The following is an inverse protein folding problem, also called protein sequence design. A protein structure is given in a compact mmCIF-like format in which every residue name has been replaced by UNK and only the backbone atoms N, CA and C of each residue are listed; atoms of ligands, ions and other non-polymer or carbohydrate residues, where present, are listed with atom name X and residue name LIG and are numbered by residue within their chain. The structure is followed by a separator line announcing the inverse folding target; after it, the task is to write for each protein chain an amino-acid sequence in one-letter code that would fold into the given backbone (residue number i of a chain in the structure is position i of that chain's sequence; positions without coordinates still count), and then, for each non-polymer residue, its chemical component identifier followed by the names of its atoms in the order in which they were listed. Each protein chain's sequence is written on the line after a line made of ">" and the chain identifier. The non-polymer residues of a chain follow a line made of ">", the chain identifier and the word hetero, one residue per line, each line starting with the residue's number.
data_IF_893142061688
#
_entry.id   IF_893142061688
#
_cell.length_a   1.000
_cell.length_b   1.000
_cell.length_c   1.000
_cell.angle_alpha   90.00
_cell.angle_beta   90.00
_cell.angle_gamma   90.00
#
_symmetry.space_group_name_H-M   'P 1'
#
loop_
_entity.id
_entity.type
_entity.pdbx_description
1 polymer ?
#
# COMPACT_ATOMS: atom_id res chain seq x y z
N UNK A 1 0.96 -16.19 1.00
CA UNK A 1 0.47 -14.50 1.23
C UNK A 1 0.54 -14.33 2.59
N UNK A 2 1.40 -13.11 2.94
CA UNK A 2 1.28 -13.38 4.61
C UNK A 2 1.24 -11.38 5.18
N UNK A 3 1.52 -10.77 4.05
CA UNK A 3 1.59 -9.35 4.42
C UNK A 3 -0.31 -9.08 4.89
N UNK A 4 -0.97 -8.87 4.02
CA UNK A 4 -2.35 -9.02 4.40
C UNK A 4 -3.23 -9.84 5.74
N UNK A 5 -3.13 -11.25 5.70
CA UNK A 5 -3.87 -11.77 6.83
C UNK A 5 -2.87 -11.10 7.91
N UNK A 6 -1.50 -10.86 8.04
CA UNK A 6 -1.02 -10.36 9.19
C UNK A 6 -1.15 -8.72 9.73
N UNK A 7 -1.49 -8.41 8.81
CA UNK A 7 -1.95 -6.70 9.04
C UNK A 7 -3.40 -7.03 9.50
N UNK A 8 -4.30 -7.90 9.22
CA UNK A 8 -5.46 -7.53 9.80
C UNK A 8 -5.51 -8.55 11.00
N UNK A 9 -4.77 -9.68 11.42
CA UNK A 9 -4.69 -9.83 12.47
C UNK A 9 -3.37 -9.57 13.20
N UNK A 10 -2.60 -9.18 12.96
CA UNK A 10 -1.86 -8.59 13.91
C UNK A 10 -1.60 -6.56 13.94
N UNK A 11 -2.50 -6.19 13.64
CA UNK A 11 -2.49 -4.66 13.07
C UNK A 11 -1.43 -3.78 14.10
N UNK A 12 -1.98 -4.28 15.54
CA UNK A 12 -1.52 -3.60 17.02
C UNK A 12 0.07 -3.71 16.85
N UNK A 13 0.63 -4.98 15.96
CA UNK A 13 1.98 -5.17 15.87
C UNK A 13 2.89 -4.31 15.28
N UNK A 14 2.14 -3.51 14.51
CA UNK A 14 2.34 -3.17 12.88
C UNK A 14 2.36 -1.37 12.85
N UNK A 15 3.78 -0.89 13.23
CA UNK A 15 3.78 0.41 12.84
C UNK A 15 3.27 1.24 11.93
N UNK A 16 3.92 0.33 10.66
CA UNK A 16 3.02 0.86 9.76
C UNK A 16 2.68 -0.12 8.36
N UNK A 17 2.44 0.46 7.91
CA UNK A 17 1.63 -0.78 6.42
C UNK A 17 2.29 -0.02 4.55
N UNK A 18 3.14 -0.36 4.03
CA UNK A 18 3.92 -0.21 2.60
C UNK A 18 3.27 -1.37 1.68
N UNK A 19 2.13 -1.57 1.41
CA UNK A 19 2.44 -2.18 0.24
C UNK A 19 2.40 -1.69 -1.23
N UNK A 20 2.69 -2.11 -1.95
CA UNK A 20 3.49 -2.14 -3.36
C UNK A 20 2.43 -2.77 -4.68
N UNK A 21 1.48 -2.27 -4.78
CA UNK A 21 0.42 -3.37 -6.00
C UNK A 21 0.21 -4.73 -5.59
N UNK A 22 -0.23 -5.12 -4.31
CA UNK A 22 -0.17 -6.53 -3.87
C UNK A 22 -1.15 -7.44 -4.49
N UNK A 23 -1.01 -8.27 -4.51
CA UNK A 23 -2.01 -9.45 -4.86
C UNK A 23 -3.21 -9.79 -3.95
N UNK A 24 -3.94 -10.24 -4.50
CA UNK A 24 -5.42 -10.79 -3.47
C UNK A 24 -5.92 -10.20 -2.42
N UNK A 25 -5.63 -8.58 -2.59
CA UNK A 25 -6.53 -7.80 -2.02
C UNK A 25 -8.12 -8.03 -1.92
N UNK A 26 -8.60 -8.79 -2.96
CA UNK A 26 -9.87 -9.14 -3.10
C UNK A 26 -10.30 -10.11 -2.20
N UNK A 27 -9.76 -11.16 -1.49
CA UNK A 27 -9.87 -11.91 -0.57
C UNK A 27 -10.37 -11.44 0.66
N UNK A 28 -10.37 -9.82 0.98
CA UNK A 28 -11.19 -9.44 1.88
C UNK A 28 -11.73 -8.43 2.43
N UNK A 29 -12.69 -8.15 2.97
CA UNK A 29 -13.83 -6.85 2.70
C UNK A 29 -13.28 -5.93 2.98
N UNK A 30 -14.37 -4.95 2.33
CA UNK A 30 -14.07 -3.52 3.00
C UNK A 30 -14.50 -3.27 4.66
N UNK A 31 -15.00 -3.92 5.04
CA UNK A 31 -15.12 -4.19 6.95
C UNK A 31 -14.10 -4.27 7.52
N UNK A 32 -13.08 -5.49 7.00
CA UNK A 32 -11.86 -6.02 7.34
C UNK A 32 -11.18 -5.15 7.08
N UNK A 33 -10.93 -4.02 5.96
CA UNK A 33 -9.52 -3.38 5.43
C UNK A 33 -10.40 -1.92 6.58
N UNK A 34 -11.63 -1.43 6.88
CA UNK A 34 -11.82 -0.12 7.66
C UNK A 34 -11.91 -0.68 9.29
N UNK A 35 -11.41 -1.88 9.45
CA UNK A 35 -10.79 -1.88 11.30
C UNK A 35 -9.79 -1.81 11.35
N UNK A 36 -8.98 -1.78 10.24
CA UNK A 36 -7.38 -1.40 9.83
C UNK A 36 -6.88 0.15 10.66
N UNK A 37 -6.37 0.53 11.88
CA UNK A 37 -5.80 1.57 12.28
C UNK A 37 -4.26 1.89 11.83
N UNK A 38 -3.78 0.54 11.41
CA UNK A 38 -2.24 0.74 10.88
C UNK A 38 -2.37 1.92 9.96
N UNK A 39 -1.29 2.97 9.94
CA UNK A 39 -0.91 3.88 9.08
C UNK A 39 -0.54 3.42 8.20
N UNK A 40 -1.25 3.50 6.52
CA UNK A 40 -0.36 2.86 5.23
C UNK A 40 -0.40 3.85 4.33
N UNK A 41 0.84 3.12 3.44
CA UNK A 41 1.09 4.10 2.38
C UNK A 41 1.23 2.79 0.85
N UNK A 42 -0.11 3.46 0.77
CA UNK A 42 -0.09 2.85 -0.83
C UNK A 42 0.86 2.95 -1.91
N UNK A 43 1.14 2.16 -2.74
CA UNK A 43 2.20 2.88 -3.47
C UNK A 43 2.05 2.18 -5.01
N UNK A 44 1.72 2.21 -5.89
CA UNK A 44 2.06 1.67 -7.51
C UNK A 44 2.25 2.65 -8.78
N UNK A 45 2.77 1.98 -9.57
CA UNK A 45 3.29 2.79 -10.76
C UNK A 45 1.67 2.55 -11.68
N UNK A 46 1.35 3.62 -12.25
CA UNK A 46 0.22 4.21 -13.47
C UNK A 46 0.28 3.38 -14.77
N UNK A 47 1.36 2.78 -14.82
CA UNK A 47 1.38 1.96 -16.16
C UNK A 47 1.57 0.36 -15.89
N UNK A 48 1.37 -0.05 -13.89
CA UNK A 48 0.66 -1.12 -13.81
C UNK A 48 -1.13 -1.22 -13.74
N UNK A 49 -1.50 -2.03 -14.97
CA UNK A 49 -2.40 -1.67 -15.63
C UNK A 49 -3.48 -3.24 -15.37
N UNK A 50 -2.48 -4.20 -14.30
CA UNK A 50 -2.67 -5.31 -14.14
C UNK A 50 -3.16 -5.59 -12.57
N UNK A 51 -2.36 -4.96 -11.67
CA UNK A 51 -2.15 -4.64 -10.45
C UNK A 51 -2.20 -3.29 -9.01
N UNK A 52 -2.43 -2.19 -10.03
CA UNK A 52 -2.03 -1.10 -9.81
C UNK A 52 -3.47 -0.56 -9.19
N UNK A 53 -4.03 -0.50 -10.21
CA UNK A 53 -6.00 0.13 -10.12
C UNK A 53 -6.93 -0.89 -9.18
N UNK A 54 -6.58 -2.73 -9.36
CA UNK A 54 -6.96 -3.42 -8.92
C UNK A 54 -6.93 -3.69 -7.04
N UNK A 55 -5.60 -3.43 -6.82
CA UNK A 55 -4.78 -3.37 -5.49
C UNK A 55 -5.60 -2.17 -4.38
N UNK A 56 -5.28 -1.00 -5.77
CA UNK A 56 -6.03 0.51 -4.79
C UNK A 56 -7.55 0.31 -4.74
N UNK A 57 -8.44 -0.35 -5.91
CA UNK A 57 -9.66 -0.83 -5.09
C UNK A 57 -10.13 -0.98 -4.39
N UNK A 58 -8.96 -2.07 -3.37
CA UNK A 58 -9.65 -2.88 -2.25
C UNK A 58 -8.57 -1.71 -1.21
N UNK A 59 -7.60 -1.81 -1.42
CA UNK A 59 -6.61 -0.76 -0.31
C UNK A 59 -7.45 0.26 0.08
N UNK A 60 -8.11 1.10 -0.65
CA UNK A 60 -8.68 2.55 0.09
C UNK A 60 -9.69 2.22 1.13
N UNK A 61 -10.05 1.01 1.22
CA UNK A 61 -10.85 1.06 2.38
C UNK A 61 -10.13 1.19 3.43
N UNK A 62 -8.84 0.57 3.81
CA UNK A 62 -8.02 1.27 5.18
C UNK A 62 -8.35 2.78 5.69
N UNK A 63 -8.65 2.14 7.37
CA UNK A 63 -8.97 3.93 7.35
C UNK A 63 -8.18 4.71 7.61
N UNK A 64 -6.59 4.43 7.32
CA UNK A 64 -5.84 5.93 7.90
C UNK A 64 -4.56 5.58 6.53
N UNK A 65 -4.76 5.75 5.23
CA UNK A 65 -4.03 5.62 4.19
C UNK A 65 -3.79 7.01 3.22
N UNK A 66 -2.50 7.12 2.79
CA UNK A 66 -2.16 8.18 1.99
C UNK A 66 -1.81 6.71 0.41
N UNK A 67 -2.22 7.67 -0.90
CA UNK A 67 -1.71 6.65 -2.02
C UNK A 67 -0.55 7.65 -2.31
N UNK A 68 0.19 6.91 -3.20
CA UNK A 68 1.20 7.47 -4.31
C UNK A 68 1.14 6.38 -5.39
N UNK A 69 1.05 7.61 -6.63
CA UNK A 69 0.76 6.82 -7.91
C UNK A 69 2.38 7.32 -8.62
N UNK A 70 2.75 6.49 -8.99
CA UNK A 70 4.42 6.55 -9.29
C UNK A 70 4.13 6.63 -10.83
N UNK A 71 4.40 8.09 -11.43
CA UNK A 71 3.77 8.26 -12.76
C UNK A 71 5.37 7.82 -14.13
N UNK A 72 4.64 6.99 -15.12
CA UNK A 72 5.23 6.61 -16.19
C UNK A 72 6.59 4.99 -15.79
N UNK A 73 5.45 4.76 -14.28
CA UNK A 73 6.32 3.43 -13.33
C UNK A 73 5.28 2.42 -13.70
N UNK A 74 6.15 0.77 -13.91
CA UNK A 74 4.82 -0.01 -13.99
C UNK A 74 5.28 -1.04 -12.78
N UNK A 75 4.39 -2.68 -12.64
CA UNK A 75 4.47 -3.16 -11.57
C UNK A 75 5.44 -3.08 -10.47
N UNK A 76 6.65 -3.05 -10.93
CA UNK A 76 8.17 -2.57 -9.93
C UNK A 76 8.56 -0.93 -9.60
N UNK A 77 7.19 -0.21 -9.66
CA UNK A 77 7.70 1.21 -10.38
C UNK A 77 9.26 1.18 -8.56
N UNK A 78 9.21 1.12 -7.95
CA UNK A 78 10.39 1.36 -7.27
C UNK A 78 11.68 0.87 -7.89
N UNK A 79 11.79 0.23 -9.22
CA UNK A 79 12.67 -0.14 -9.68
C UNK A 79 12.73 0.80 -10.89
N UNK A 80 11.88 1.32 -11.18
CA UNK A 80 11.43 2.09 -12.66
C UNK A 80 12.13 3.93 -12.14
N UNK A 81 11.68 4.17 -10.52
CA UNK A 81 12.17 5.73 -10.31
C UNK A 81 12.52 5.09 -9.19
N UNK A 82 13.29 4.85 -8.61
CA UNK A 82 14.11 4.55 -7.03
C UNK A 82 14.26 5.76 -6.55
N UNK A 83 14.38 7.26 -7.17
CA UNK A 83 14.87 8.41 -6.17
C UNK A 83 13.60 8.67 -5.64
N UNK A 84 12.44 8.54 -6.32
CA UNK A 84 11.12 8.90 -5.98
C UNK A 84 10.19 8.35 -5.03
N UNK A 85 10.43 6.38 -5.41
CA UNK A 85 10.15 5.99 -4.38
C UNK A 85 11.25 6.18 -2.88
N UNK A 86 12.35 6.89 -2.98
CA UNK A 86 12.98 6.65 -1.69
C UNK A 86 12.50 7.68 -0.62
N UNK A 87 12.67 8.79 -1.50
CA UNK A 87 11.99 9.95 -0.76
C UNK A 87 10.57 10.05 -0.46
N UNK A 88 9.59 9.55 -1.28
CA UNK A 88 8.13 9.34 -1.54
C UNK A 88 8.29 8.43 0.72
N UNK A 89 8.95 7.48 0.72
CA UNK A 89 9.10 6.05 1.73
C UNK A 89 9.20 6.93 2.93
N UNK A 90 10.73 7.73 2.88
CA UNK A 90 11.33 8.56 4.06
C UNK A 90 10.68 9.21 4.14
N UNK A 91 9.80 10.03 3.82
CA UNK A 91 8.80 11.18 3.96
C UNK A 91 7.52 10.70 4.79
N UNK A 92 6.98 9.57 4.22
CA UNK A 92 6.29 8.45 5.20
C UNK A 92 6.44 8.45 6.36
N UNK A 93 7.52 7.23 6.11
CA UNK A 93 8.09 7.27 7.62
C UNK A 93 8.49 8.50 8.95
N UNK A 94 9.01 9.91 8.17
CA UNK A 94 8.94 10.83 8.68
C UNK A 94 7.73 11.27 9.74
N UNK A 95 6.96 10.59 8.83
CA UNK A 95 5.64 11.55 9.11
C UNK A 95 4.74 10.49 10.74
N UNK A 96 5.19 9.15 10.59
CA UNK A 96 5.45 8.56 11.70
C UNK A 96 5.93 8.74 13.49
N UNK A 97 6.60 9.61 13.16
CA UNK A 97 7.33 10.49 14.41
C UNK A 97 6.15 10.97 15.31
#
# INVERSE_FOLDING_TARGET
>A
MYSLPFLLQHGGMVRAYVPVAPICTEKFSAEQYKAVQTPALIVYGDQDTQLGEVSLGNLRNLANHKVVVMKGAGHACYLDNPEEWHRVLLEFLQSLE
#
